data_IF_782679530252
#
_entry.id   IF_782679530252
#
_cell.length_a   1.000
_cell.length_b   1.000
_cell.length_c   1.000
_cell.angle_alpha   90.00
_cell.angle_beta   90.00
_cell.angle_gamma   90.00
#
_symmetry.space_group_name_H-M   'P 1'
#
loop_
_entity.id
_entity.type
_entity.pdbx_description
1 polymer ?
#
# COMPACT_ATOMS: atom_id res chain seq x y z
N UNK A 1 -12.48 -16.93 13.58
CA UNK A 1 -11.37 -16.39 13.90
C UNK A 1 -10.28 -16.71 13.41
N UNK A 2 -9.71 -15.69 12.49
CA UNK A 2 -8.26 -16.27 11.44
C UNK A 2 -7.65 -15.95 12.79
N UNK A 3 -6.33 -17.27 12.57
CA UNK A 3 -5.09 -16.65 13.62
C UNK A 3 -4.14 -16.13 12.63
N UNK A 4 -4.80 -14.56 12.86
CA UNK A 4 -3.59 -13.65 12.61
C UNK A 4 -3.28 -12.86 13.42
N UNK A 5 -1.90 -12.84 13.15
CA UNK A 5 -0.93 -12.49 14.71
C UNK A 5 -0.61 -10.60 14.62
N UNK A 6 -0.36 -9.88 15.23
CA UNK A 6 -0.10 -8.37 14.80
C UNK A 6 1.17 -8.29 14.31
N UNK A 7 1.19 -7.46 13.41
CA UNK A 7 2.59 -7.45 12.35
C UNK A 7 2.30 -6.41 11.25
N UNK A 8 3.42 -6.58 10.02
CA UNK A 8 3.41 -5.83 9.13
C UNK A 8 2.86 -7.22 8.07
N UNK A 9 1.78 -6.30 6.89
CA UNK A 9 1.44 -7.72 5.95
C UNK A 9 0.95 -6.79 4.57
N UNK A 10 1.39 -7.39 3.23
CA UNK A 10 0.62 -6.97 2.11
C UNK A 10 -0.73 -7.23 1.77
N UNK A 11 -1.28 -6.49 1.46
CA UNK A 11 -2.84 -7.32 1.28
C UNK A 11 -2.64 -7.37 -0.15
N UNK A 12 -3.61 -8.28 -0.45
CA UNK A 12 -4.39 -8.47 -1.93
C UNK A 12 -5.30 -8.87 -2.27
N UNK A 13 -5.78 -7.75 -2.81
CA UNK A 13 -7.56 -8.35 -3.57
C UNK A 13 -7.31 -9.68 -4.57
N UNK A 14 -8.23 -10.40 -4.81
CA UNK A 14 -8.39 -11.56 -5.32
C UNK A 14 -9.50 -11.82 -6.37
N UNK A 15 -9.67 -10.55 -7.12
CA UNK A 15 -10.68 -10.64 -8.27
C UNK A 15 -10.07 -11.35 -9.57
N UNK A 16 -10.94 -12.32 -9.89
CA UNK A 16 -10.64 -12.61 -11.16
C UNK A 16 -9.29 -13.36 -11.60
N UNK A 17 -8.51 -13.62 -10.86
CA UNK A 17 -7.08 -13.91 -10.78
C UNK A 17 -6.26 -13.02 -10.69
N UNK A 18 -6.23 -11.97 -10.64
CA UNK A 18 -5.43 -10.66 -10.83
C UNK A 18 -5.12 -10.74 -8.97
N UNK A 19 -3.89 -10.50 -8.70
CA UNK A 19 -3.12 -10.24 -7.47
C UNK A 19 -3.40 -8.71 -7.12
N UNK A 20 -4.30 -7.82 -7.42
CA UNK A 20 -4.45 -6.52 -7.04
C UNK A 20 -3.83 -5.91 -5.63
N UNK A 21 -2.42 -5.18 -5.55
CA UNK A 21 -2.64 -4.95 -4.05
C UNK A 21 -3.37 -3.95 -3.73
N UNK A 22 -3.63 -3.84 -1.89
CA UNK A 22 -4.77 -3.07 -1.33
C UNK A 22 -3.65 -1.88 -1.05
N UNK A 23 -4.10 -1.01 -1.24
CA UNK A 23 -3.35 0.44 -0.62
C UNK A 23 -3.65 1.95 -0.96
N UNK A 24 -3.16 2.23 -0.03
CA UNK A 24 -3.60 4.34 -0.70
C UNK A 24 -2.14 4.61 -1.84
N UNK A 25 -3.04 5.51 -2.61
CA UNK A 25 -2.69 5.67 -4.37
C UNK A 25 -1.34 6.77 -3.95
N UNK A 26 -0.53 6.21 -5.03
CA UNK A 26 0.72 7.32 -5.00
C UNK A 26 0.98 8.53 -4.88
N UNK A 27 -0.23 8.80 -6.11
CA UNK A 27 -1.01 10.66 -5.96
C UNK A 27 -2.20 10.76 -5.25
N UNK A 28 -1.46 11.49 -4.07
CA UNK A 28 -2.82 12.41 -3.26
C UNK A 28 -2.68 13.72 -3.14
N UNK A 29 -4.19 14.20 -2.58
CA UNK A 29 -3.81 15.84 -2.48
C UNK A 29 -3.51 15.70 -1.24
N UNK A 30 -2.79 16.95 -0.60
CA UNK A 30 -2.02 17.23 0.67
C UNK A 30 -2.93 17.81 1.66
N UNK A 31 -4.01 17.85 1.40
CA UNK A 31 -5.35 17.55 2.36
C UNK A 31 -5.25 16.53 3.39
N UNK A 32 -5.97 16.74 4.75
CA UNK A 32 -5.52 16.33 5.47
C UNK A 32 -7.40 15.45 5.38
N UNK A 33 -7.86 15.54 4.95
CA UNK A 33 -9.14 14.43 4.15
C UNK A 33 -8.75 12.90 4.21
N UNK A 34 -9.83 12.36 4.21
CA UNK A 34 -10.09 11.32 4.22
C UNK A 34 -9.40 10.66 3.19
N UNK A 35 -8.59 9.64 3.29
CA UNK A 35 -7.43 9.38 1.90
C UNK A 35 -8.25 7.80 1.68
N UNK A 36 -8.78 7.45 0.15
CA UNK A 36 -9.37 6.37 -0.53
C UNK A 36 -8.45 5.56 -0.48
N UNK A 37 -9.01 4.00 0.32
CA UNK A 37 -8.29 2.69 -0.21
C UNK A 37 -8.57 2.42 -1.88
N UNK A 38 -7.74 1.84 -2.17
CA UNK A 38 -7.65 0.83 -3.24
C UNK A 38 -6.84 -0.15 -4.03
N UNK A 39 -7.89 -1.13 -4.48
CA UNK A 39 -7.25 -2.37 -4.96
C UNK A 39 -6.42 -1.42 -6.54
N UNK A 40 -5.07 -1.37 -6.25
CA UNK A 40 -4.15 -0.67 -7.30
C UNK A 40 -3.84 -1.43 -8.28
N UNK A 41 -3.50 -0.94 -9.71
CA UNK A 41 -3.28 -1.76 -10.90
C UNK A 41 -2.12 -2.46 -10.28
N UNK A 42 -1.48 -4.07 -10.70
CA UNK A 42 -0.67 -4.73 -10.80
C UNK A 42 0.77 -3.53 -11.01
N UNK A 43 1.01 -2.80 -12.24
CA UNK A 43 1.95 -1.84 -12.46
C UNK A 43 2.54 -0.55 -11.20
N UNK A 44 1.47 -0.11 -9.91
CA UNK A 44 1.38 0.66 -9.48
C UNK A 44 2.85 0.38 -8.53
N UNK A 45 4.06 1.19 -8.54
CA UNK A 45 5.20 1.09 -7.74
C UNK A 45 5.08 1.35 -6.00
N UNK A 46 5.55 1.17 -5.04
CA UNK A 46 6.05 1.75 -3.85
C UNK A 46 5.04 0.98 -3.03
N UNK A 47 4.58 -0.25 -3.24
CA UNK A 47 3.65 -1.15 -2.30
C UNK A 47 4.49 -0.95 -0.75
N UNK A 48 3.47 -0.27 0.07
CA UNK A 48 3.88 -0.28 1.47
C UNK A 48 3.31 -1.31 2.02
N UNK A 49 3.85 -1.93 3.09
CA UNK A 49 2.91 -3.17 3.63
C UNK A 49 1.64 -2.09 4.94
N UNK A 50 1.22 -2.75 5.17
CA UNK A 50 0.00 -2.43 6.29
C UNK A 50 0.31 -2.98 7.24
N UNK A 51 -0.07 -2.15 8.75
CA UNK A 51 0.09 -2.40 10.01
C UNK A 51 -1.13 -3.14 10.51
N UNK A 52 -0.78 -4.43 11.08
CA UNK A 52 -1.89 -4.65 11.83
C UNK A 52 -1.97 -4.50 13.49
N UNK A 53 -2.51 -3.31 14.14
CA UNK A 53 -2.40 -3.80 15.47
C UNK A 53 -3.99 -4.53 16.46
N UNK A 54 -3.33 -5.00 17.29
CA UNK A 54 -4.79 -5.96 17.90
C UNK A 54 -5.47 -4.66 18.52
N UNK A 55 -6.56 -4.86 18.53
CA UNK A 55 -7.90 -4.22 19.18
C UNK A 55 -9.06 -5.05 19.56
N UNK A 56 -8.79 -5.42 20.75
CA UNK A 56 -10.02 -6.10 21.25
C UNK A 56 -10.34 -7.22 20.53
N UNK A 57 -11.48 -7.25 19.82
CA UNK A 57 -11.49 -8.93 19.08
C UNK A 57 -10.44 -8.51 17.55
N UNK A 58 -10.81 -7.64 16.97
CA UNK A 58 -10.67 -6.97 15.78
C UNK A 58 -9.07 -7.03 16.06
N UNK A 59 -8.31 -5.87 14.68
CA UNK A 59 -7.48 -5.01 14.54
C UNK A 59 -7.63 -3.47 14.18
N UNK A 60 -6.65 -2.64 14.30
CA UNK A 60 -6.74 -1.45 13.61
C UNK A 60 -6.18 -1.80 12.38
N UNK A 61 -5.88 -1.00 11.39
CA UNK A 61 -5.36 -1.68 10.23
C UNK A 61 -5.01 -0.31 9.22
N UNK A 62 -3.40 -0.31 9.53
CA UNK A 62 -2.88 1.45 9.46
C UNK A 62 -1.81 0.89 7.47
N UNK A 63 -2.56 1.38 7.06
CA UNK A 63 -1.95 2.32 5.46
C UNK A 63 -1.16 3.28 5.44
N UNK A 64 -0.02 3.45 5.18
CA UNK A 64 0.81 4.28 5.35
C UNK A 64 1.24 5.37 6.44
N UNK A 65 1.17 4.61 7.39
CA UNK A 65 1.32 5.21 9.28
C UNK A 65 -0.30 5.86 9.45
N UNK A 66 -1.39 5.71 8.50
CA UNK A 66 -2.76 6.41 9.10
C UNK A 66 -4.03 5.33 9.58
N UNK A 67 -4.58 5.15 10.23
CA UNK A 67 -5.61 4.16 10.43
C UNK A 67 -6.76 4.27 9.57
N UNK A 68 -7.35 3.21 9.20
CA UNK A 68 -8.19 3.13 8.48
C UNK A 68 -9.90 3.14 9.15
N UNK A 69 -10.44 4.10 8.86
CA UNK A 69 -12.13 4.25 9.34
C UNK A 69 -13.20 4.01 8.00
N UNK A 70 -14.21 4.18 8.33
CA UNK A 70 -15.39 4.51 7.21
C UNK A 70 -15.86 5.45 6.76
N UNK A 71 -16.28 6.09 5.55
CA UNK A 71 -16.48 7.17 5.23
C UNK A 71 -17.72 7.41 4.10
N UNK A 72 -18.70 7.59 4.29
CA UNK A 72 -19.89 7.26 3.18
C UNK A 72 -20.37 6.01 2.61
N UNK A 73 -19.74 5.16 3.35
CA UNK A 73 -19.96 3.81 2.69
C UNK A 73 -18.96 2.90 2.24
N UNK A 74 -17.48 3.56 1.92
CA UNK A 74 -16.26 3.90 2.06
C UNK A 74 -14.97 3.45 2.76
N UNK A 75 -13.87 2.23 2.28
CA UNK A 75 -13.08 2.52 3.04
C UNK A 75 -12.03 3.64 2.85
N UNK A 76 -11.75 4.10 4.29
CA UNK A 76 -10.82 5.44 3.78
C UNK A 76 -9.59 5.60 4.95
N UNK A 77 -8.57 5.71 4.83
CA UNK A 77 -7.13 5.89 5.94
C UNK A 77 -7.94 7.45 6.71
N UNK A 78 -7.56 7.70 7.46
CA UNK A 78 -8.06 8.63 8.19
C UNK A 78 -6.59 9.30 8.91
N UNK A 79 -6.39 10.76 7.81
CA UNK A 79 -4.54 11.02 8.52
C UNK A 79 -4.79 12.78 9.25
N UNK A 80 -6.25 12.87 9.75
CA UNK A 80 -6.03 13.75 10.77
C UNK A 80 -6.67 13.50 12.36
N UNK A 81 -4.98 12.82 12.90
CA UNK A 81 -4.94 12.60 13.90
C UNK A 81 -6.62 12.99 15.31
N UNK A 82 -7.17 14.13 15.17
CA UNK A 82 -8.06 14.62 15.44
C UNK A 82 -9.20 14.22 15.23
N UNK A 83 -9.96 13.58 14.22
CA UNK A 83 -10.82 12.30 13.70
C UNK A 83 -10.64 11.35 14.36
N UNK A 84 -11.57 10.58 15.19
CA UNK A 84 -11.56 9.83 15.95
C UNK A 84 -12.75 8.93 15.15
N UNK A 85 -12.67 8.54 13.76
CA UNK A 85 -13.41 7.97 13.13
C UNK A 85 -12.82 6.88 12.20
N UNK A 86 -11.73 6.61 13.18
CA UNK A 86 -10.86 4.79 12.90
C UNK A 86 -11.77 3.97 13.46
N UNK A 87 -12.04 2.87 12.98
CA UNK A 87 -13.09 1.70 13.25
C UNK A 87 -11.95 0.24 13.44
N UNK A 88 -12.16 -0.56 14.66
CA UNK A 88 -11.76 -1.52 14.67
C UNK A 88 -12.44 -3.04 13.32
N UNK A 89 -11.23 -3.66 12.97
CA UNK A 89 -11.66 -4.18 11.94
C UNK A 89 -11.59 -5.66 12.17
N UNK A 90 -12.92 -6.73 11.88
CA UNK A 90 -12.52 -8.08 12.03
C UNK A 90 -11.79 -8.79 10.91
N UNK A 91 -11.10 -9.88 10.90
CA UNK A 91 -10.75 -10.32 10.13
C UNK A 91 -10.87 -11.98 9.98
N UNK A 92 -12.04 -12.33 9.27
CA UNK A 92 -12.67 -13.77 9.30
C UNK A 92 -11.48 -14.49 8.40
N UNK A 93 -11.33 -16.08 8.70
CA UNK A 93 -10.83 -16.81 7.63
C UNK A 93 -12.00 -18.08 7.90
N UNK A 94 -12.59 -17.96 6.24
CA UNK A 94 -13.02 -19.48 6.26
C UNK A 94 -12.95 -20.57 6.23
N UNK A 95 -13.14 -21.64 6.49
CA UNK A 95 -12.54 -22.81 6.93
C UNK A 95 -12.25 -23.40 5.22
N UNK A 96 -11.55 -23.58 4.72
CA UNK A 96 -10.76 -24.50 3.50
C UNK A 96 -10.80 -23.66 2.62
N UNK A 97 -10.33 -22.23 2.85
CA UNK A 97 -9.48 -20.96 1.88
C UNK A 97 -8.09 -20.56 2.25
N UNK A 98 -7.27 -19.97 1.55
CA UNK A 98 -6.25 -18.95 2.05
C UNK A 98 -6.39 -17.96 1.73
N UNK A 99 -7.78 -17.41 1.86
CA UNK A 99 -8.46 -16.05 1.98
C UNK A 99 -9.16 -15.73 3.12
N UNK A 100 -9.58 -14.37 3.31
CA UNK A 100 -9.72 -13.68 4.16
C UNK A 100 -10.50 -13.00 3.92
N UNK A 101 -11.59 -12.40 4.70
CA UNK A 101 -12.43 -11.75 4.60
C UNK A 101 -12.41 -10.41 5.67
N UNK A 102 -12.66 -9.04 4.94
CA UNK A 102 -12.18 -8.04 6.31
C UNK A 102 -13.97 -7.34 6.46
N UNK A 103 -14.18 -7.24 7.89
CA UNK A 103 -15.32 -6.65 7.75
C UNK A 103 -15.46 -5.79 9.08
N UNK A 104 -16.36 -5.11 9.11
CA UNK A 104 -17.00 -4.15 10.57
C UNK A 104 -16.94 -5.22 11.49
N UNK A 105 -16.75 -4.21 12.80
CA UNK A 105 -17.20 -5.67 14.27
C UNK A 105 -18.58 -5.58 14.12
N UNK A 106 -19.52 -5.12 13.99
CA UNK A 106 -21.13 -5.27 13.82
C UNK A 106 -21.21 -6.72 13.29
N UNK A 107 -20.55 -7.07 12.22
CA UNK A 107 -20.48 -8.28 11.44
C UNK A 107 -21.06 -8.03 9.96
N UNK A 108 -22.32 -7.07 9.79
CA UNK A 108 -23.00 -6.58 8.65
C UNK A 108 -22.07 -6.15 7.45
N UNK A 109 -21.28 -5.22 7.51
CA UNK A 109 -20.48 -4.99 6.04
C UNK A 109 -19.07 -5.55 6.17
N UNK A 110 -18.50 -5.79 4.81
CA UNK A 110 -17.51 -6.34 4.33
C UNK A 110 -16.48 -5.33 3.64
N UNK A 111 -15.05 -5.64 3.27
CA UNK A 111 -14.48 -4.64 2.19
C UNK A 111 -14.81 -5.27 0.87
N UNK A 112 -15.10 -4.26 0.32
CA UNK A 112 -15.48 -5.15 -1.15
C UNK A 112 -14.39 -4.16 -2.47
N UNK A 113 -13.81 -5.22 -3.30
CA UNK A 113 -13.05 -4.52 -4.44
C UNK A 113 -14.51 -3.50 -5.32
N UNK A 114 -15.06 -2.70 -5.21
CA UNK A 114 -15.47 -2.40 -6.18
C UNK A 114 -15.40 -2.60 -8.00
N UNK A 115 -16.49 -2.43 -8.54
CA UNK A 115 -16.51 -2.78 -10.03
C UNK A 115 -16.13 -1.60 -10.90
N UNK A 116 -16.21 -0.37 -10.26
CA UNK A 116 -15.83 0.73 -10.82
C UNK A 116 -14.76 1.18 -10.39
N UNK A 117 -13.81 1.53 -12.11
CA UNK A 117 -12.78 1.63 -12.15
C UNK A 117 -12.22 3.21 -11.55
N UNK A 118 -11.05 3.65 -10.88
CA UNK A 118 -11.02 4.79 -10.91
C UNK A 118 -9.69 4.95 -11.58
N UNK A 119 -8.81 5.97 -11.04
CA UNK A 119 -7.44 7.01 -11.56
C UNK A 119 -6.43 5.93 -10.90
N UNK A 120 -6.81 5.53 -9.92
CA UNK A 120 -5.21 4.83 -8.90
C UNK A 120 -6.12 3.14 -9.33
N UNK A 121 -7.14 2.69 -9.25
CA UNK A 121 -7.63 1.20 -9.65
C UNK A 121 -9.03 1.73 -9.10
N UNK A 122 -9.32 -0.27 -8.99
CA UNK A 122 -10.65 -0.01 -8.20
C UNK A 122 -10.73 -0.09 -6.74
N UNK A 123 -11.88 0.72 -6.25
CA UNK A 123 -12.09 1.39 -4.62
C UNK A 123 -12.17 0.35 -3.75
N UNK A 124 -12.23 0.72 -2.17
CA UNK A 124 -12.61 -0.05 -1.49
C UNK A 124 -13.63 0.23 -0.65
N UNK A 125 -14.77 -0.25 -1.09
CA UNK A 125 -16.12 -0.15 -0.52
C UNK A 125 -16.48 -0.75 0.73
N UNK A 126 -17.71 -0.61 1.10
CA UNK A 126 -18.11 -1.27 2.21
C UNK A 126 -19.42 -2.31 1.86
N UNK A 127 -19.85 -3.44 1.45
CA UNK A 127 -21.15 -4.06 1.11
C UNK A 127 -21.55 -5.10 1.99
N UNK A 128 -22.89 -5.61 1.58
CA UNK A 128 -23.36 -6.48 2.33
C UNK A 128 -22.42 -7.99 2.23
N UNK A 129 -22.50 -9.22 2.52
CA UNK A 129 -21.68 -10.64 2.36
C UNK A 129 -22.22 -10.48 0.91
N UNK A 130 -21.27 -11.04 -0.06
CA UNK A 130 -21.78 -11.58 -1.14
C UNK A 130 -22.07 -10.61 -2.06
N UNK A 131 -21.66 -9.68 -1.85
CA UNK A 131 -22.13 -7.99 -2.99
C UNK A 131 -20.78 -8.40 -3.34
N UNK A 132 -20.26 -8.39 -4.83
CA UNK A 132 -18.42 -8.23 -5.17
C UNK A 132 -17.98 -9.25 -4.65
N UNK A 133 -16.65 -8.65 -5.06
CA UNK A 133 -15.31 -9.36 -4.55
C UNK A 133 -14.87 -9.04 -3.06
N UNK A 134 -15.12 -9.93 -2.04
CA UNK A 134 -14.41 -9.72 -0.78
C UNK A 134 -13.00 -10.53 0.22
N UNK A 135 -12.84 -11.35 -0.99
CA UNK A 135 -11.76 -12.25 -0.59
C UNK A 135 -10.07 -11.40 -0.83
N UNK A 136 -9.57 -11.41 0.34
CA UNK A 136 -8.37 -10.71 0.52
C UNK A 136 -7.23 -11.99 0.72
N UNK A 137 -6.50 -12.20 0.13
CA UNK A 137 -4.86 -12.47 1.05
C UNK A 137 -4.48 -11.14 2.01
N UNK A 138 -3.64 -12.24 2.69
CA UNK A 138 -2.56 -10.87 3.80
C UNK A 138 -1.75 -12.16 3.68
N UNK A 139 -0.29 -11.62 3.22
CA UNK A 139 0.92 -11.96 3.18
C UNK A 139 1.56 -10.99 4.16
N UNK A 140 2.21 -12.19 5.34
CA UNK A 140 3.15 -11.15 6.36
C UNK A 140 4.27 -10.53 5.68
N UNK A 141 4.66 -9.90 6.15
CA UNK A 141 6.25 -9.49 5.75
C UNK A 141 6.87 -9.15 6.97
N UNK A 142 8.47 -9.73 7.21
CA UNK A 142 9.16 -9.04 8.55
C UNK A 142 9.92 -7.86 8.19
N UNK A 143 9.37 -6.85 9.24
CA UNK A 143 10.19 -5.51 9.92
C UNK A 143 11.23 -5.18 8.90
N UNK A 144 12.43 -6.25 9.06
CA UNK A 144 13.53 -5.75 8.64
C UNK A 144 13.54 -6.23 6.83
N UNK A 145 12.98 -6.25 6.25
CA UNK A 145 12.52 -6.04 5.06
C UNK A 145 11.97 -5.01 4.33
N UNK A 146 11.28 -4.72 5.96
CA UNK A 146 10.48 -3.20 5.29
C UNK A 146 11.12 -1.80 5.28
N UNK A 147 12.65 -1.92 6.42
CA UNK A 147 13.64 -0.71 6.13
C UNK A 147 13.95 -1.03 5.14
N UNK A 148 14.42 -1.79 4.16
CA UNK A 148 15.42 -2.03 3.03
C UNK A 148 14.51 -1.56 2.00
N UNK A 149 13.48 -1.77 1.98
CA UNK A 149 12.46 -1.33 0.55
C UNK A 149 12.10 -0.31 0.85
N UNK A 150 11.98 0.20 1.67
CA UNK A 150 11.57 1.74 2.29
C UNK A 150 13.07 2.82 2.11
N UNK A 151 14.08 2.47 2.30
CA UNK A 151 15.71 3.10 2.36
C UNK A 151 16.01 3.04 0.00
N UNK A 152 15.27 2.32 -0.26
CA UNK A 152 15.83 2.11 -1.51
C UNK A 152 14.48 3.03 -2.28
N UNK A 153 14.03 3.85 -1.86
CA UNK A 153 13.16 4.60 -2.41
C UNK A 153 13.54 6.06 -1.99
N UNK A 154 13.92 6.55 -0.58
CA UNK A 154 14.45 7.26 -0.57
C UNK A 154 15.76 8.48 -0.87
N UNK A 155 16.58 6.96 -1.55
CA UNK A 155 18.19 7.33 -2.18
C UNK A 155 17.36 7.46 -3.76
N UNK A 156 17.43 8.45 -4.09
CA UNK A 156 17.23 9.39 -5.96
C UNK A 156 18.94 9.09 -6.28
N UNK A 157 18.38 8.26 -6.95
CA UNK A 157 19.73 7.19 -7.91
C UNK A 157 21.58 8.34 -7.72
N UNK A 158 21.87 7.72 -6.47
CA UNK A 158 22.91 7.75 -6.54
C UNK A 158 23.56 6.63 -6.96
N UNK A 159 24.42 6.32 -8.46
CA UNK A 159 25.23 5.16 -8.92
C UNK A 159 26.37 5.10 -8.04
N UNK A 160 26.70 4.21 -7.14
CA UNK A 160 27.50 4.17 -5.94
C UNK A 160 27.91 2.51 -6.13
N UNK A 161 28.39 2.49 -7.49
CA UNK A 161 29.23 1.02 -8.31
C UNK A 161 29.75 0.61 -6.88
N UNK A 162 29.23 -0.69 -6.45
CA UNK A 162 30.57 -1.51 -5.47
C UNK A 162 31.70 -1.70 -6.64
N UNK A 163 32.25 -1.12 -6.52
CA UNK A 163 34.13 -1.37 -7.05
C UNK A 163 34.35 -2.40 -6.07
N UNK A 164 34.43 -3.61 -6.37
CA UNK A 164 35.11 -4.72 -6.55
C UNK A 164 37.03 -4.68 -6.87
N UNK A 165 37.57 -4.63 -5.71
CA UNK A 165 39.33 -4.27 -6.31
C UNK A 165 39.75 -5.44 -6.87
N UNK A 166 39.80 -5.75 -7.64
CA UNK A 166 40.81 -6.47 -8.83
C UNK A 166 40.64 -6.96 -10.41
N UNK A 167 39.38 -6.22 -10.64
CA UNK A 167 39.34 -6.26 -12.45
C UNK A 167 39.91 -5.04 -13.36
N UNK A 168 40.87 -5.28 -13.63
CA UNK A 168 41.38 -4.38 -15.44
C UNK A 168 40.07 -4.74 -16.37
N UNK A 169 39.50 -3.60 -16.42
CA UNK A 169 39.06 -3.45 -17.49
C UNK A 169 39.85 -2.78 -18.46
N UNK A 170 40.01 -3.44 -19.59
CA UNK A 170 40.69 -2.29 -20.66
C UNK A 170 39.91 -2.22 -21.35
N UNK A 171 40.13 -0.51 -21.93
CA UNK A 171 39.40 0.51 -23.14
C UNK A 171 38.60 -0.71 -23.93
N UNK A 172 37.67 0.11 -24.46
CA UNK A 172 36.89 0.56 -25.96
C UNK A 172 35.76 0.92 -25.52
N UNK A 173 35.46 2.48 -25.34
CA UNK A 173 33.65 2.95 -26.53
C UNK A 173 33.68 4.53 -26.32
N UNK A 174 34.73 5.19 -27.13
CA UNK A 174 34.38 6.94 -27.14
C UNK A 174 32.97 6.76 -27.69
N UNK A 175 32.35 7.38 -27.23
CA UNK A 175 31.70 8.84 -27.53
C UNK A 175 30.76 9.77 -27.37
N UNK A 176 30.65 11.04 -27.39
CA UNK A 176 29.76 11.70 -27.55
C UNK A 176 28.94 12.27 -26.62
N UNK A 177 28.79 13.02 -25.41
CA UNK A 177 27.86 14.54 -25.59
C UNK A 177 28.72 15.54 -24.38
N UNK A 178 29.10 16.26 -24.78
CA UNK A 178 29.64 17.73 -24.33
C UNK A 178 29.25 18.49 -23.76
N UNK A 179 29.79 19.03 -22.36
CA UNK A 179 29.35 19.77 -21.48
C UNK A 179 29.07 21.17 -21.93
N UNK A 180 27.69 22.03 -21.57
CA UNK A 180 26.99 23.19 -21.72
C UNK A 180 26.79 23.73 -20.48
N UNK A 181 27.96 24.48 -19.64
CA UNK A 181 27.66 25.30 -18.20
C UNK A 181 26.79 26.72 -18.95
N UNK A 182 25.11 26.68 -18.38
CA UNK A 182 24.73 27.56 -18.07
C UNK A 182 25.32 28.58 -17.32
N UNK A 183 25.64 29.20 -17.15
CA UNK A 183 25.93 30.78 -16.18
C UNK A 183 25.02 31.42 -16.12
N UNK A 184 24.09 31.32 -14.81
CA UNK A 184 23.23 32.10 -14.57
C UNK A 184 23.88 33.66 -14.06
N UNK A 185 23.15 34.59 -14.84
CA UNK A 185 23.36 35.80 -14.27
C UNK A 185 22.03 36.45 -13.47
N UNK A 186 22.61 36.69 -12.14
CA UNK A 186 21.24 37.53 -11.23
C UNK A 186 21.58 38.86 -11.68
N UNK A 187 19.97 39.21 -12.22
CA UNK A 187 20.41 41.08 -12.25
C UNK A 187 19.64 41.52 -10.73
N UNK A 188 20.42 42.73 -10.61
CA UNK A 188 20.32 44.10 -9.29
C UNK A 188 18.86 44.91 -9.64
#
# INVERSE_FOLDING_TARGET
MANIKPGYYKIYGTEQYEWNPISRSMIEDRSLWPKKIWALRLETPGLQPWKFTKSGDGFILESRGAPTGQDEGDVVAILNPRWNDYIEWVIDQPQDVAFFKIRTKDRKLFWTISEENGFAGRQIVLRKEGEGFQNFRLVRVDEDDFEAEEHGYNHGSGYRGRHRPGEEVDSEYDNHFSYGKRQKKFCS
#
